data_IF_193687601790
#
_entry.id   IF_193687601790
#
_cell.length_a   1.000
_cell.length_b   1.000
_cell.length_c   1.000
_cell.angle_alpha   90.00
_cell.angle_beta   90.00
_cell.angle_gamma   90.00
#
_symmetry.space_group_name_H-M   'P 1'
#
loop_
_entity.id
_entity.type
_entity.pdbx_description
1 polymer ?
#
# COMPACT_ATOMS: atom_id res chain seq x y z
N UNK A 1 -16.60 -4.93 5.14
CA UNK A 1 -15.84 -3.95 3.95
C UNK A 1 -16.82 -2.83 3.85
N UNK A 2 -17.40 -2.21 4.93
CA UNK A 2 -18.86 -1.93 5.52
C UNK A 2 -20.14 -2.26 5.12
N UNK A 3 -21.46 -1.61 5.02
CA UNK A 3 -21.07 -0.45 4.82
C UNK A 3 -20.95 0.60 6.49
N UNK A 4 -20.16 1.52 6.46
CA UNK A 4 -20.20 2.28 7.28
C UNK A 4 -21.12 3.17 7.50
N UNK A 5 -20.96 3.46 9.16
CA UNK A 5 -22.46 4.85 9.68
C UNK A 5 -21.05 5.57 9.85
N UNK A 6 -21.49 7.26 9.74
CA UNK A 6 -20.78 8.41 10.98
C UNK A 6 -21.77 8.40 11.72
N UNK A 7 -21.25 8.83 13.09
CA UNK A 7 -21.46 9.11 14.16
C UNK A 7 -21.13 10.11 14.52
N UNK A 8 -21.83 10.73 15.67
CA UNK A 8 -21.46 12.04 16.55
C UNK A 8 -19.97 11.98 17.03
N UNK A 9 -19.16 13.82 16.41
CA UNK A 9 -17.76 13.41 16.89
C UNK A 9 -17.59 13.12 18.31
N UNK A 10 -16.17 12.56 18.37
CA UNK A 10 -16.03 11.83 20.03
C UNK A 10 -15.58 12.98 20.76
N UNK A 11 -15.87 12.96 21.56
CA UNK A 11 -15.68 13.95 23.21
C UNK A 11 -14.33 12.81 24.02
N UNK A 12 -12.65 13.42 23.37
CA UNK A 12 -11.87 13.09 24.33
C UNK A 12 -11.62 14.06 25.34
N UNK A 13 -10.99 13.73 26.59
CA UNK A 13 -10.06 14.20 27.50
C UNK A 13 -9.42 15.69 27.28
N UNK A 14 -8.66 15.72 26.19
CA UNK A 14 -7.72 16.41 25.76
C UNK A 14 -8.63 17.34 24.51
N UNK A 15 -7.77 18.74 24.41
CA UNK A 15 -8.76 19.13 23.50
C UNK A 15 -9.97 19.78 23.33
N UNK A 16 -10.56 19.02 23.59
CA UNK A 16 -12.16 19.35 23.50
C UNK A 16 -12.84 20.42 23.62
N UNK A 17 -12.36 21.23 24.43
CA UNK A 17 -12.92 22.42 24.40
C UNK A 17 -12.28 23.36 23.40
N UNK A 18 -11.11 23.12 22.54
CA UNK A 18 -10.23 23.73 21.91
C UNK A 18 -11.07 24.13 20.08
N UNK A 19 -10.70 25.01 18.99
CA UNK A 19 -11.39 25.08 18.33
C UNK A 19 -11.21 24.03 17.38
N UNK A 20 -11.91 23.12 16.77
CA UNK A 20 -11.81 22.53 16.01
C UNK A 20 -10.49 22.66 14.62
N UNK A 21 -10.48 23.74 14.40
CA UNK A 21 -9.41 24.19 13.89
C UNK A 21 -8.24 24.52 14.03
N UNK A 22 -7.00 23.97 13.65
CA UNK A 22 -6.08 24.01 14.46
C UNK A 22 -5.22 23.00 14.76
N UNK A 23 -3.57 23.14 15.11
CA UNK A 23 -3.16 22.04 15.35
C UNK A 23 -3.21 21.23 17.47
N UNK A 24 -5.26 20.16 17.29
CA UNK A 24 -5.09 19.85 18.64
C UNK A 24 -4.30 18.48 18.29
N UNK A 25 -5.62 17.29 18.66
CA UNK A 25 -4.97 16.00 18.39
C UNK A 25 -4.36 15.70 17.00
N UNK A 26 -3.99 14.65 16.96
CA UNK A 26 -3.36 14.03 15.75
C UNK A 26 -3.33 12.29 15.77
N UNK A 27 -2.00 12.12 15.26
CA UNK A 27 -1.99 10.53 15.21
C UNK A 27 -2.82 9.76 16.25
N UNK A 28 -3.06 8.64 15.86
CA UNK A 28 -3.69 7.68 16.94
C UNK A 28 -4.29 6.43 16.80
N UNK A 29 -4.23 5.75 17.76
CA UNK A 29 -4.58 3.95 17.50
C UNK A 29 -4.86 3.27 18.88
N UNK A 30 -5.90 2.60 18.40
CA UNK A 30 -7.16 2.22 19.41
C UNK A 30 -6.26 0.68 19.99
N UNK A 31 -6.45 0.49 20.81
CA UNK A 31 -5.96 -0.76 21.59
C UNK A 31 -7.58 -0.94 22.51
N UNK A 32 -7.99 -2.68 22.67
CA UNK A 32 -8.86 -3.39 23.18
C UNK A 32 -7.81 -4.55 24.40
N UNK A 33 -8.26 -3.82 25.35
CA UNK A 33 -7.60 -4.80 26.89
C UNK A 33 -8.64 -6.06 26.23
N UNK A 34 -8.10 -7.33 27.13
CA UNK A 34 -8.39 -8.40 27.05
C UNK A 34 -9.61 -8.83 27.71
N UNK A 35 -10.18 -7.79 28.74
CA UNK A 35 -11.33 -7.58 29.49
C UNK A 35 -12.62 -6.79 28.42
N UNK A 36 -11.91 -6.22 26.98
CA UNK A 36 -13.43 -5.55 26.46
C UNK A 36 -12.79 -4.05 27.05
N UNK A 37 -12.13 -3.43 27.46
CA UNK A 37 -12.00 -1.65 27.77
C UNK A 37 -11.01 -1.28 26.57
N UNK A 38 -11.37 -0.40 26.10
CA UNK A 38 -10.70 0.56 24.96
C UNK A 38 -10.37 1.47 25.18
N UNK A 39 -9.01 1.79 24.45
CA UNK A 39 -8.22 2.76 25.17
C UNK A 39 -7.77 3.40 23.69
N UNK A 40 -7.69 5.08 23.57
CA UNK A 40 -7.25 5.59 22.19
C UNK A 40 -5.70 6.25 22.79
N UNK A 41 -4.53 5.48 22.09
CA UNK A 41 -2.91 6.28 22.42
C UNK A 41 -2.90 7.17 21.35
N UNK A 42 -3.33 8.65 21.47
CA UNK A 42 -2.93 9.63 20.52
C UNK A 42 -1.92 11.22 20.86
N UNK A 43 -1.65 11.47 19.63
CA UNK A 43 -0.74 12.57 19.33
C UNK A 43 -1.67 13.92 19.82
N UNK A 44 -0.79 14.74 21.38
CA UNK A 44 -1.47 15.75 21.64
C UNK A 44 -0.21 16.90 20.70
N UNK A 45 -0.66 17.61 19.89
CA UNK A 45 0.17 18.45 19.10
C UNK A 45 0.46 20.00 20.05
N UNK A 46 -0.93 20.39 20.73
CA UNK A 46 -0.59 21.37 21.76
C UNK A 46 0.52 21.55 22.86
N UNK A 47 1.08 20.40 22.68
CA UNK A 47 2.22 19.88 23.69
C UNK A 47 3.46 19.55 22.67
N UNK A 48 3.17 19.63 21.75
CA UNK A 48 4.37 19.73 20.40
C UNK A 48 4.51 18.20 20.29
N UNK A 49 3.27 17.12 20.49
CA UNK A 49 3.38 15.74 19.99
C UNK A 49 3.95 15.07 21.69
N UNK A 50 3.00 15.21 22.55
CA UNK A 50 3.15 14.13 23.70
C UNK A 50 2.47 13.10 23.40
N UNK A 51 2.35 11.86 23.69
CA UNK A 51 1.85 10.56 23.41
C UNK A 51 0.49 11.02 25.06
N UNK A 52 -0.72 10.85 24.43
CA UNK A 52 -1.45 10.79 25.88
C UNK A 52 -2.36 9.56 25.37
N UNK A 53 -2.92 8.83 26.54
CA UNK A 53 -3.59 7.25 26.35
C UNK A 53 -4.84 7.85 27.32
N UNK A 54 -6.23 7.69 26.44
CA UNK A 54 -7.46 7.73 27.11
C UNK A 54 -8.48 6.67 26.93
N UNK A 55 -8.71 6.21 28.08
CA UNK A 55 -10.19 5.25 27.66
C UNK A 55 -11.69 5.76 27.65
N UNK A 56 -11.98 4.41 26.64
CA UNK A 56 -12.98 4.79 25.90
C UNK A 56 -14.19 4.28 26.38
N UNK A 57 -15.33 4.99 26.44
CA UNK A 57 -16.94 4.09 26.50
C UNK A 57 -17.35 2.61 26.08
N UNK A 58 -17.95 1.86 26.61
CA UNK A 58 -18.31 0.94 26.37
C UNK A 58 -18.77 0.53 24.62
N UNK A 59 -19.10 1.12 24.31
CA UNK A 59 -19.18 1.29 23.04
C UNK A 59 -18.30 1.90 21.69
N UNK A 60 -17.32 2.27 22.63
CA UNK A 60 -16.09 2.75 21.54
C UNK A 60 -16.00 4.14 21.07
N UNK A 61 -17.32 4.87 21.54
CA UNK A 61 -17.50 6.10 20.10
C UNK A 61 -17.21 7.55 21.01
N UNK A 62 -16.51 7.52 22.42
CA UNK A 62 -16.11 8.80 22.64
C UNK A 62 -15.10 8.26 23.78
N UNK A 63 -14.60 9.80 24.65
CA UNK A 63 -13.78 9.46 25.44
C UNK A 63 -14.48 9.42 27.22
N UNK A 64 -13.58 8.62 27.92
CA UNK A 64 -14.67 8.53 29.47
C UNK A 64 -14.12 9.46 30.06
N UNK A 65 -13.04 10.78 30.25
CA UNK A 65 -12.07 11.54 30.58
C UNK A 65 -11.17 10.62 31.46
N UNK A 66 -11.51 9.54 31.42
CA UNK A 66 -10.08 8.88 32.07
C UNK A 66 -8.82 8.44 31.44
N UNK A 67 -7.73 9.11 31.96
CA UNK A 67 -6.56 9.46 30.50
C UNK A 67 -5.21 9.44 31.82
N UNK A 68 -4.23 9.29 30.74
CA UNK A 68 -2.89 9.43 31.43
C UNK A 68 -1.99 10.32 30.20
N UNK A 69 -1.39 11.58 31.08
CA UNK A 69 -0.86 12.80 30.19
C UNK A 69 0.32 12.98 31.04
N UNK A 70 1.49 12.98 30.70
CA UNK A 70 2.23 12.62 29.12
C UNK A 70 2.86 11.26 28.93
N UNK A 71 2.68 10.94 28.76
CA UNK A 71 3.40 9.71 28.20
C UNK A 71 4.50 9.09 27.60
N UNK A 72 4.79 10.68 27.23
CA UNK A 72 6.43 11.11 26.35
C UNK A 72 6.58 12.16 26.83
N UNK A 73 7.75 12.83 26.59
CA UNK A 73 8.36 14.21 27.03
C UNK A 73 8.01 15.31 25.79
N UNK A 74 7.14 14.96 24.85
CA UNK A 74 7.04 15.62 23.61
C UNK A 74 7.91 15.70 22.07
N UNK A 75 7.92 15.68 20.93
CA UNK A 75 8.52 15.79 20.25
C UNK A 75 8.12 14.11 19.34
N UNK A 76 6.92 13.62 19.43
CA UNK A 76 6.75 12.37 19.53
C UNK A 76 5.19 12.36 18.58
N UNK A 77 5.03 11.10 18.19
CA UNK A 77 3.83 11.18 16.94
C UNK A 77 3.47 9.61 16.64
N UNK A 78 2.71 9.02 16.03
CA UNK A 78 2.36 8.08 15.37
C UNK A 78 2.32 6.45 16.26
N UNK A 79 1.43 6.85 17.81
CA UNK A 79 1.41 5.83 18.41
C UNK A 79 1.13 4.53 17.86
N UNK A 80 1.32 3.96 18.71
CA UNK A 80 0.93 2.13 18.25
C UNK A 80 0.66 1.39 19.59
N UNK A 81 -0.31 0.71 20.20
CA UNK A 81 -0.26 0.13 21.31
C UNK A 81 -1.02 -1.27 21.69
N UNK A 82 -0.36 -1.92 22.23
CA UNK A 82 -0.30 -3.30 22.27
C UNK A 82 -0.06 -3.61 23.64
N UNK A 83 -0.82 -4.83 24.13
CA UNK A 83 -0.31 -6.16 25.24
C UNK A 83 0.39 -7.13 24.96
N UNK A 84 1.26 -7.40 25.65
CA UNK A 84 2.39 -8.90 25.73
C UNK A 84 2.69 -9.30 27.07
N UNK A 85 2.28 -10.50 27.51
CA UNK A 85 2.23 -11.15 28.86
C UNK A 85 2.24 -10.59 29.45
N UNK A 86 1.05 -9.73 30.17
CA UNK A 86 0.48 -8.48 30.84
C UNK A 86 1.22 -7.31 31.20
N UNK A 87 2.32 -6.82 29.72
CA UNK A 87 2.80 -5.51 30.09
C UNK A 87 2.50 -4.97 28.14
N UNK A 88 2.11 -3.83 28.68
CA UNK A 88 1.60 -2.91 28.05
C UNK A 88 2.89 -2.23 27.32
N UNK A 89 2.64 -2.31 25.84
CA UNK A 89 3.66 -1.32 25.16
C UNK A 89 3.02 -0.08 24.49
N UNK A 90 3.36 0.85 23.87
CA UNK A 90 3.27 1.99 23.46
C UNK A 90 4.33 2.15 22.31
N UNK A 91 4.37 1.98 21.14
CA UNK A 91 5.75 1.83 20.22
C UNK A 91 5.28 3.90 19.37
N UNK A 92 6.22 4.83 18.92
CA UNK A 92 5.88 5.78 18.95
C UNK A 92 7.07 6.42 18.05
N UNK A 93 6.78 7.21 17.23
CA UNK A 93 7.92 8.04 16.30
C UNK A 93 8.84 8.98 17.23
N UNK A 94 9.73 9.31 16.98
CA UNK A 94 10.84 10.01 17.95
C UNK A 94 11.68 10.25 17.24
N UNK A 95 12.56 11.48 16.28
CA UNK A 95 11.41 12.72 16.61
C UNK A 95 9.87 12.82 16.13
N UNK A 96 9.04 13.18 15.77
CA UNK A 96 7.85 13.77 14.81
C UNK A 96 8.20 14.40 13.96
N UNK A 97 8.17 13.61 12.72
CA UNK A 97 8.18 14.64 11.52
C UNK A 97 7.28 13.69 10.16
N UNK A 98 6.32 14.88 9.68
CA UNK A 98 5.43 14.13 9.10
C UNK A 98 6.12 14.25 7.75
N UNK A 99 6.23 13.24 6.61
CA UNK A 99 6.56 12.79 5.10
C UNK A 99 8.47 12.96 5.69
N UNK A 100 8.58 12.79 6.28
CA UNK A 100 10.29 12.55 6.73
C UNK A 100 10.66 11.40 5.93
N UNK A 101 11.56 11.26 5.36
CA UNK A 101 12.19 9.85 4.94
C UNK A 101 12.73 8.97 5.63
N UNK A 102 12.59 9.18 6.86
CA UNK A 102 12.45 8.34 8.29
C UNK A 102 12.71 9.16 8.96
N UNK A 103 12.09 8.65 10.19
CA UNK A 103 12.05 8.55 11.90
C UNK A 103 12.57 7.70 12.66
N UNK A 104 12.97 7.85 13.97
CA UNK A 104 13.40 7.32 14.73
C UNK A 104 12.04 6.20 14.93
N UNK A 105 11.93 4.96 15.91
CA UNK A 105 11.08 4.56 16.11
C UNK A 105 11.44 4.09 18.04
N UNK A 106 10.92 4.46 18.28
CA UNK A 106 10.97 4.11 20.35
C UNK A 106 9.78 3.89 20.71
N UNK A 107 9.72 3.14 22.13
CA UNK A 107 8.86 2.50 22.75
C UNK A 107 8.78 3.12 24.65
N UNK A 108 7.44 2.68 25.21
CA UNK A 108 7.50 2.83 26.59
C UNK A 108 6.92 1.57 26.88
N UNK A 109 7.09 1.21 28.25
CA UNK A 109 6.04 -0.09 28.89
C UNK A 109 5.25 0.63 30.39
N UNK A 110 4.66 -0.60 30.66
CA UNK A 110 3.31 0.08 31.83
C UNK A 110 3.10 -1.33 32.31
N UNK A 111 2.67 -1.42 33.46
CA UNK A 111 1.96 -2.96 34.06
C UNK A 111 -0.13 -2.39 33.89
N UNK A 112 -0.27 -1.45 33.37
CA UNK A 112 -1.74 -0.91 33.29
C UNK A 112 -1.35 0.29 32.31
N UNK A 113 -2.68 0.17 31.58
CA UNK A 113 -2.89 0.99 30.10
C UNK A 113 -2.64 2.56 30.36
N UNK A 114 -2.91 2.63 31.36
CA UNK A 114 -2.78 4.28 32.17
C UNK A 114 -1.85 4.66 32.49
N UNK A 115 -0.71 3.32 32.75
CA UNK A 115 0.76 3.37 33.30
C UNK A 115 0.79 2.97 34.81
N UNK A 116 2.08 3.26 35.66
CA UNK A 116 3.11 4.36 34.85
C UNK A 116 3.84 3.99 33.85
N UNK A 117 4.03 4.63 33.32
CA UNK A 117 4.92 3.99 31.96
C UNK A 117 6.56 4.41 32.08
N UNK A 118 7.24 3.62 31.82
CA UNK A 118 9.11 3.59 31.85
C UNK A 118 9.61 4.82 30.93
N UNK A 119 10.70 4.64 30.68
CA UNK A 119 11.58 5.88 30.21
C UNK A 119 11.70 4.92 28.75
N UNK A 120 11.65 5.99 27.65
CA UNK A 120 11.67 5.48 26.05
C UNK A 120 13.09 4.62 26.08
N UNK A 121 13.03 3.56 24.73
CA UNK A 121 14.03 2.33 24.35
C UNK A 121 13.99 2.93 22.89
N UNK A 122 14.45 3.02 22.18
CA UNK A 122 14.40 3.00 20.83
C UNK A 122 15.21 1.20 20.31
N UNK A 123 13.94 1.49 19.24
CA UNK A 123 14.28 0.01 18.44
C UNK A 123 14.74 0.08 17.19
N UNK A 124 14.77 1.55 16.22
CA UNK A 124 15.31 2.24 15.34
C UNK A 124 15.89 3.28 15.14
N UNK A 125 16.57 3.82 13.88
CA UNK A 125 16.80 5.61 13.92
C UNK A 125 15.77 5.82 12.98
N UNK A 126 15.46 5.11 11.79
CA UNK A 126 15.20 5.09 10.33
C UNK A 126 13.62 4.63 10.35
N UNK A 127 12.87 3.78 11.44
CA UNK A 127 11.65 3.25 11.21
C UNK A 127 12.14 2.17 9.27
N UNK A 128 12.92 1.84 9.17
CA UNK A 128 13.56 0.97 7.97
C UNK A 128 13.08 2.07 6.81
N UNK A 129 12.98 3.41 6.70
CA UNK A 129 13.28 4.48 5.86
C UNK A 129 11.60 4.82 5.91
N UNK A 130 11.14 4.63 7.01
CA UNK A 130 9.52 5.32 7.36
C UNK A 130 9.68 6.07 8.86
N UNK A 131 7.93 6.10 8.72
CA UNK A 131 7.45 6.48 10.30
C UNK A 131 6.46 5.03 10.71
N UNK A 132 6.69 4.86 12.29
CA UNK A 132 5.70 3.92 12.44
C UNK A 132 4.55 4.45 12.45
N UNK A 133 3.60 3.28 11.96
CA UNK A 133 1.77 3.53 11.92
C UNK A 133 1.22 2.91 12.93
N UNK A 134 1.61 1.56 13.24
CA UNK A 134 0.54 0.73 13.79
C UNK A 134 1.48 -0.56 14.22
N UNK A 135 1.04 -0.97 15.43
CA UNK A 135 1.59 -2.50 15.75
C UNK A 135 0.29 -3.68 15.64
N UNK A 136 0.09 -4.14 14.68
CA UNK A 136 -1.18 -4.87 14.60
C UNK A 136 -0.57 -6.83 15.53
N UNK A 137 -1.45 -6.91 16.29
CA UNK A 137 -1.58 -8.65 17.12
C UNK A 137 -2.14 -9.20 16.04
N UNK A 138 -1.50 -10.26 15.43
CA UNK A 138 -2.15 -10.65 14.39
C UNK A 138 -1.58 -12.74 15.17
N UNK A 139 -3.00 -13.54 15.52
CA UNK A 139 -2.62 -14.73 15.47
C UNK A 139 -2.51 -15.27 14.40
N UNK A 140 -1.56 -16.38 14.48
CA UNK A 140 -0.81 -17.05 13.11
C UNK A 140 -1.13 -18.54 13.60
N UNK A 141 -2.13 -19.37 13.55
CA UNK A 141 -2.10 -20.71 14.40
C UNK A 141 -1.80 -20.39 15.76
N UNK A 142 -1.27 -21.28 16.13
CA UNK A 142 -0.94 -21.13 17.51
C UNK A 142 0.31 -20.00 18.18
N UNK A 143 0.64 -19.23 17.52
CA UNK A 143 2.02 -18.29 17.29
C UNK A 143 0.95 -16.77 17.13
N UNK A 144 1.15 -15.92 18.31
CA UNK A 144 0.74 -14.61 18.79
C UNK A 144 1.75 -13.82 17.77
N UNK A 145 2.03 -13.02 16.44
CA UNK A 145 2.61 -12.15 15.92
C UNK A 145 2.36 -10.44 16.16
N UNK A 146 2.92 -9.90 16.63
CA UNK A 146 3.18 -8.44 16.62
C UNK A 146 3.77 -7.86 15.71
N UNK A 147 2.85 -7.20 14.35
CA UNK A 147 3.33 -6.87 13.16
C UNK A 147 3.73 -5.72 13.30
N UNK A 148 5.08 -5.26 13.26
CA UNK A 148 5.16 -4.02 13.49
C UNK A 148 4.93 -3.16 11.80
N UNK A 149 4.23 -1.73 11.58
CA UNK A 149 4.27 -1.29 10.70
C UNK A 149 4.89 -0.09 10.56
N UNK A 150 5.40 0.29 9.04
CA UNK A 150 6.18 1.50 8.81
C UNK A 150 5.91 1.96 7.73
N UNK A 151 4.89 3.84 7.48
CA UNK A 151 4.70 4.25 5.90
C UNK A 151 5.93 4.44 5.87
N UNK A 152 5.81 4.28 4.38
CA UNK A 152 7.10 4.43 3.65
C UNK A 152 6.50 6.06 3.22
N UNK A 153 6.40 7.10 3.61
CA UNK A 153 5.77 8.27 2.60
C UNK A 153 6.43 8.81 1.68
N UNK A 154 6.05 9.45 0.67
CA UNK A 154 6.15 9.68 -0.52
C UNK A 154 6.76 10.99 -0.93
N UNK A 155 7.26 11.58 0.26
CA UNK A 155 7.91 13.18 0.67
C UNK A 155 6.74 13.79 0.17
N UNK A 156 5.13 13.84 0.93
CA UNK A 156 4.22 14.84 0.28
C UNK A 156 4.00 14.78 -0.85
N UNK A 157 4.32 13.80 -1.82
CA UNK A 157 3.54 13.80 -2.80
C UNK A 157 2.04 14.01 -2.67
N UNK A 158 1.64 14.39 -3.88
CA UNK A 158 -0.20 14.82 -3.95
C UNK A 158 -0.60 13.33 -3.91
N UNK A 159 -0.44 12.54 -4.85
CA UNK A 159 -0.83 11.01 -4.75
C UNK A 159 -0.22 10.22 -3.26
N UNK A 160 -0.99 10.42 -2.48
CA UNK A 160 0.13 9.87 -1.10
C UNK A 160 -0.65 7.97 -1.53
N UNK A 161 -1.22 7.40 -1.99
CA UNK A 161 -1.79 6.26 -2.30
C UNK A 161 -0.39 5.48 -2.89
N UNK A 162 0.49 6.28 -3.62
CA UNK A 162 1.97 5.48 -3.90
C UNK A 162 3.02 5.67 -2.67
N UNK A 163 2.93 5.87 -1.29
CA UNK A 163 3.38 5.36 -0.30
C UNK A 163 3.33 4.40 0.11
N UNK A 164 4.40 3.69 -0.04
CA UNK A 164 4.50 2.04 0.28
C UNK A 164 4.64 1.94 1.50
N UNK A 165 4.72 0.34 2.38
CA UNK A 165 4.62 -0.05 3.70
C UNK A 165 5.93 -0.97 3.88
N UNK A 166 6.66 -0.71 5.13
CA UNK A 166 7.43 -1.58 5.49
C UNK A 166 7.20 -2.15 6.75
N UNK A 167 6.38 -3.58 6.41
CA UNK A 167 6.00 -4.74 7.74
C UNK A 167 6.96 -5.90 8.51
N UNK A 168 7.25 -5.98 9.59
CA UNK A 168 7.67 -6.85 10.48
C UNK A 168 7.64 -7.25 11.41
N UNK A 169 7.34 -8.38 11.63
CA UNK A 169 7.26 -9.02 12.95
C UNK A 169 8.43 -8.26 14.06
N UNK A 170 7.35 -8.34 15.06
CA UNK A 170 9.00 -7.30 16.49
C UNK A 170 8.77 -8.94 17.13
N UNK A 171 10.29 -8.83 17.48
CA UNK A 171 10.99 -9.51 18.19
C UNK A 171 11.34 -9.00 19.40
N UNK A 172 11.74 -10.16 20.47
CA UNK A 172 11.32 -9.52 22.16
C UNK A 172 12.67 -10.55 22.50
N UNK A 173 13.44 -9.67 23.43
CA UNK A 173 14.19 -10.46 24.22
C UNK A 173 13.13 -11.26 25.79
N UNK A 174 14.03 -12.14 26.25
CA UNK A 174 13.21 -12.83 27.34
C UNK A 174 12.86 -11.85 28.33
N UNK A 175 13.20 -11.01 28.83
CA UNK A 175 13.08 -9.86 29.59
C UNK A 175 12.08 -8.96 29.13
N UNK A 176 10.99 -9.39 27.78
CA UNK A 176 10.00 -8.56 26.88
C UNK A 176 10.65 -7.34 26.62
N UNK A 177 12.05 -6.80 26.68
CA UNK A 177 12.49 -5.89 25.99
C UNK A 177 12.29 -6.09 24.30
N UNK A 178 11.70 -5.16 23.99
CA UNK A 178 11.84 -5.28 22.27
C UNK A 178 13.41 -5.04 21.49
N UNK A 179 13.41 -5.94 20.54
CA UNK A 179 15.01 -5.93 20.19
C UNK A 179 14.90 -4.98 19.19
N UNK A 180 15.83 -4.43 18.91
CA UNK A 180 16.35 -3.59 17.35
C UNK A 180 15.77 -3.77 16.46
N UNK A 181 15.07 -3.49 15.61
CA UNK A 181 14.00 -3.57 14.22
C UNK A 181 15.46 -3.62 13.17
N UNK A 182 15.41 -5.30 12.66
CA UNK A 182 16.10 -5.56 11.50
C UNK A 182 15.55 -5.19 10.35
N UNK A 183 15.95 -4.19 9.43
CA UNK A 183 15.43 -3.85 8.19
C UNK A 183 15.41 -5.00 6.99
N UNK A 184 15.45 -6.05 6.88
CA UNK A 184 15.54 -6.62 5.44
C UNK A 184 14.93 -6.20 4.80
N UNK A 185 14.96 -6.55 3.27
CA UNK A 185 14.38 -6.01 2.09
C UNK A 185 13.48 -6.69 1.85
N UNK A 186 13.02 -8.24 2.50
CA UNK A 186 12.14 -9.15 2.71
C UNK A 186 11.93 -10.02 3.61
N UNK A 187 10.22 -10.24 3.71
CA UNK A 187 10.14 -11.11 5.26
C UNK A 187 9.56 -12.62 4.59
N UNK A 188 9.79 -13.35 4.66
CA UNK A 188 9.06 -14.69 3.84
C UNK A 188 7.89 -15.11 5.39
N UNK A 189 6.39 -14.43 5.64
CA UNK A 189 5.26 -15.35 6.10
C UNK A 189 6.03 -17.02 6.32
N UNK A 190 5.39 -17.49 7.32
CA UNK A 190 5.08 -19.24 7.21
C UNK A 190 4.31 -19.50 6.42
N UNK A 191 5.03 -20.40 6.00
CA UNK A 191 3.84 -20.77 4.98
C UNK A 191 2.53 -21.06 5.26
N UNK A 192 1.34 -20.28 4.74
CA UNK A 192 -0.26 -20.28 4.83
C UNK A 192 -0.68 -21.09 3.87
N UNK A 193 -1.63 -22.29 4.42
CA UNK A 193 -2.51 -23.31 3.42
C UNK A 193 -2.72 -22.56 2.07
N UNK A 194 -2.53 -23.61 1.06
CA UNK A 194 -3.29 -22.57 -0.17
C UNK A 194 -4.16 -21.52 -0.06
N UNK A 195 -4.23 -20.75 -0.61
CA UNK A 195 -6.04 -20.15 -0.81
C UNK A 195 -6.51 -20.59 -1.80
N UNK A 196 -7.64 -20.50 -2.11
CA UNK A 196 -9.17 -20.65 -3.03
C UNK A 196 -8.50 -20.70 -4.60
N UNK A 197 -9.06 -21.76 -5.40
CA UNK A 197 -8.19 -21.89 -6.65
C UNK A 197 -8.67 -20.78 -7.23
N UNK A 198 -7.92 -19.97 -7.65
CA UNK A 198 -8.33 -18.48 -8.46
C UNK A 198 -7.71 -19.09 -10.31
N UNK A 199 -8.58 -19.05 -11.17
CA UNK A 199 -7.96 -19.58 -12.50
C UNK A 199 -6.44 -19.02 -12.60
N UNK A 200 -5.50 -20.09 -12.61
CA UNK A 200 -4.21 -19.77 -13.02
C UNK A 200 -4.45 -18.66 -14.08
N UNK A 201 -3.84 -17.99 -14.32
CA UNK A 201 -3.50 -17.14 -15.59
C UNK A 201 -2.53 -17.62 -16.63
N UNK A 202 -3.28 -17.48 -17.92
CA UNK A 202 -2.42 -18.05 -19.38
C UNK A 202 -0.76 -17.66 -19.32
N UNK A 203 -0.81 -16.12 -19.15
CA UNK A 203 0.56 -15.42 -18.89
C UNK A 203 0.18 -14.52 -17.59
N UNK A 204 1.24 -13.93 -17.10
CA UNK A 204 1.33 -13.45 -15.87
C UNK A 204 3.18 -12.80 -15.51
N UNK A 205 3.25 -11.63 -15.22
CA UNK A 205 4.47 -11.30 -14.76
C UNK A 205 4.94 -11.36 -13.47
N UNK A 206 4.05 -11.68 -12.58
CA UNK A 206 4.50 -12.24 -11.38
C UNK A 206 3.60 -11.10 -10.15
N UNK A 207 3.83 -11.78 -9.17
CA UNK A 207 3.83 -10.32 -8.38
C UNK A 207 5.40 -9.45 -7.78
N UNK A 208 6.40 -9.52 -8.06
CA UNK A 208 7.59 -9.37 -7.14
C UNK A 208 8.21 -8.42 -8.14
N UNK A 209 8.99 -7.31 -7.22
CA UNK A 209 9.66 -6.31 -7.34
C UNK A 209 9.08 -5.06 -8.64
N UNK A 210 7.93 -5.23 -8.22
CA UNK A 210 6.93 -3.78 -9.19
C UNK A 210 7.34 -2.56 -8.61
N UNK A 211 7.70 -1.69 -9.45
CA UNK A 211 7.74 -0.27 -9.02
C UNK A 211 6.76 0.50 -9.98
N UNK A 212 6.13 1.65 -9.28
CA UNK A 212 5.34 2.42 -10.23
C UNK A 212 6.17 3.33 -10.83
N UNK A 213 5.39 3.50 -12.46
CA UNK A 213 5.47 4.87 -12.99
C UNK A 213 4.48 5.36 -13.65
N UNK A 214 4.12 6.67 -13.75
CA UNK A 214 3.47 7.64 -14.51
C UNK A 214 3.69 8.38 -15.36
N UNK A 215 3.69 7.85 -16.87
CA UNK A 215 4.19 8.27 -18.05
C UNK A 215 3.36 8.39 -18.99
N UNK A 216 2.18 7.43 -18.97
CA UNK A 216 1.32 7.23 -19.85
C UNK A 216 -0.04 8.88 -20.24
N UNK A 217 0.72 9.59 -21.10
CA UNK A 217 0.20 10.79 -21.22
C UNK A 217 0.82 11.43 -22.61
N UNK A 218 0.00 12.29 -22.94
CA UNK A 218 0.36 12.77 -24.79
C UNK A 218 0.41 12.19 -25.55
N UNK A 219 2.23 11.96 -26.07
CA UNK A 219 2.41 10.89 -27.13
C UNK A 219 3.18 9.41 -26.93
N UNK A 220 3.18 9.76 -25.25
CA UNK A 220 3.94 8.55 -24.74
C UNK A 220 2.70 7.40 -24.61
N UNK A 221 3.49 6.03 -25.02
CA UNK A 221 2.63 4.79 -24.80
C UNK A 221 3.73 3.61 -24.47
N UNK A 222 3.27 2.85 -23.46
CA UNK A 222 3.11 1.89 -23.12
C UNK A 222 2.64 0.54 -23.91
N UNK A 223 3.45 -0.30 -23.93
CA UNK A 223 3.02 -2.03 -24.18
C UNK A 223 4.06 -3.09 -23.73
N UNK A 224 3.15 -3.63 -24.14
CA UNK A 224 3.42 -5.20 -23.25
C UNK A 224 3.13 -6.79 -24.23
N UNK A 225 3.69 -7.14 -24.72
CA UNK A 225 3.40 -8.34 -25.48
C UNK A 225 3.87 -9.59 -24.70
N UNK A 226 2.76 -10.60 -25.57
CA UNK A 226 2.35 -12.25 -24.33
C UNK A 226 2.21 -13.12 -25.93
N UNK A 227 3.14 -14.26 -25.49
CA UNK A 227 2.56 -15.09 -26.72
C UNK A 227 1.57 -16.00 -25.63
N UNK A 228 0.07 -16.35 -26.72
CA UNK A 228 -0.92 -17.30 -26.29
C UNK A 228 0.16 -18.23 -26.33
N UNK A 229 -0.78 -18.81 -24.95
CA UNK A 229 -0.41 -20.55 -24.67
C UNK A 229 -1.60 -21.75 -25.00
N UNK A 230 -2.51 -20.96 -26.05
CA UNK A 230 -3.66 -22.04 -26.44
C UNK A 230 -4.61 -21.09 -27.11
N UNK A 231 -5.09 -21.91 -28.60
CA UNK A 231 -5.62 -21.79 -29.21
C UNK A 231 -7.29 -21.11 -28.76
N UNK A 232 -8.02 -20.02 -28.38
CA UNK A 232 -8.98 -20.01 -28.02
C UNK A 232 -9.56 -18.04 -27.75
N UNK A 233 -10.49 -18.30 -27.03
CA UNK A 233 -11.32 -16.79 -27.04
C UNK A 233 -10.25 -16.00 -25.53
N UNK A 234 -10.18 -14.78 -25.67
CA UNK A 234 -8.86 -14.11 -24.69
C UNK A 234 -10.32 -13.29 -24.12
N UNK A 235 -10.77 -14.31 -22.84
CA UNK A 235 -11.73 -13.90 -21.89
C UNK A 235 -11.51 -12.41 -20.99
N UNK A 236 -10.26 -12.17 -20.96
CA UNK A 236 -9.74 -11.21 -20.09
C UNK A 236 -8.49 -10.93 -20.00
N UNK A 237 -8.15 -9.52 -19.94
CA UNK A 237 -7.07 -8.97 -19.68
C UNK A 237 -6.94 -8.05 -18.30
N UNK A 238 -5.77 -8.49 -17.60
CA UNK A 238 -5.58 -7.33 -16.27
C UNK A 238 -4.42 -7.02 -16.56
N UNK A 239 -4.53 -6.03 -16.19
CA UNK A 239 -3.31 -4.80 -16.09
C UNK A 239 -3.46 -3.95 -14.51
N UNK A 240 -1.95 -3.39 -13.75
CA UNK A 240 -2.32 -2.96 -12.96
C UNK A 240 -1.98 -1.59 -13.00
N UNK A 241 -3.12 -0.34 -12.93
CA UNK A 241 -2.86 1.08 -13.50
C UNK A 241 -3.49 2.20 -12.78
N UNK A 242 -2.59 2.87 -12.51
CA UNK A 242 -3.40 3.94 -11.44
C UNK A 242 -3.26 5.74 -12.29
N UNK A 243 -3.66 6.64 -11.21
CA UNK A 243 -3.52 7.82 -12.17
C UNK A 243 -2.45 8.75 -11.31
N UNK A 244 -2.82 9.94 -11.66
CA UNK A 244 -1.71 11.24 -10.89
C UNK A 244 -1.90 12.10 -11.56
N UNK A 245 -1.71 13.50 -10.86
CA UNK A 245 -1.82 14.72 -11.35
C UNK A 245 -3.27 15.27 -12.50
N UNK A 246 -4.51 14.76 -11.91
CA UNK A 246 -5.79 14.38 -12.63
C UNK A 246 -5.77 14.70 -14.17
N UNK A 247 -5.45 13.47 -14.94
CA UNK A 247 -5.59 13.30 -16.51
C UNK A 247 -6.95 14.16 -16.68
N UNK A 248 -6.83 15.03 -17.73
CA UNK A 248 -7.91 15.67 -18.46
C UNK A 248 -8.74 14.46 -19.65
N UNK A 249 -8.17 13.57 -20.25
CA UNK A 249 -8.51 12.60 -20.79
C UNK A 249 -8.68 10.94 -20.04
N UNK A 250 -9.50 10.45 -21.16
CA UNK A 250 -9.60 8.54 -20.35
C UNK A 250 -8.27 8.05 -21.05
N UNK A 251 -7.69 6.91 -20.35
CA UNK A 251 -7.16 5.97 -20.42
C UNK A 251 -7.36 5.25 -21.54
N UNK A 252 -6.54 4.67 -22.70
CA UNK A 252 -7.31 3.77 -23.89
C UNK A 252 -6.51 2.41 -23.43
N UNK A 253 -6.79 1.58 -23.30
CA UNK A 253 -6.24 -0.18 -23.26
C UNK A 253 -6.74 -1.04 -24.69
N UNK A 254 -5.14 -1.37 -25.57
CA UNK A 254 -6.12 -1.64 -26.73
C UNK A 254 -5.21 -3.41 -27.13
N UNK A 255 -5.74 -4.25 -27.57
CA UNK A 255 -4.93 -5.32 -27.81
C UNK A 255 -4.50 -5.31 -29.52
N UNK A 256 -2.89 -5.58 -29.93
CA UNK A 256 -2.94 -5.59 -31.18
C UNK A 256 -2.01 -6.80 -31.30
N UNK A 257 -1.97 -7.44 -32.52
CA UNK A 257 -0.88 -8.15 -32.96
C UNK A 257 0.32 -7.89 -32.68
N UNK A 258 1.37 -8.71 -32.50
CA UNK A 258 2.62 -8.07 -31.85
C UNK A 258 3.83 -8.82 -33.32
N UNK A 259 4.61 -8.26 -33.77
CA UNK A 259 5.44 -8.57 -35.16
C UNK A 259 6.41 -9.47 -34.19
N UNK A 260 7.87 -9.87 -35.56
CA UNK A 260 8.77 -10.37 -34.98
C UNK A 260 9.71 -10.11 -34.27
N UNK A 261 9.26 -8.87 -34.06
CA UNK A 261 10.70 -7.90 -32.70
C UNK A 261 9.67 -8.03 -31.41
N UNK A 262 8.53 -8.38 -31.76
CA UNK A 262 7.47 -8.23 -30.09
C UNK A 262 6.90 -7.01 -29.86
N UNK A 263 6.61 -5.82 -31.42
CA UNK A 263 6.03 -4.40 -31.01
C UNK A 263 4.94 -4.94 -31.17
N UNK A 264 3.93 -3.93 -31.06
CA UNK A 264 1.98 -3.60 -31.48
C UNK A 264 2.48 -3.58 -33.07
N UNK A 265 1.58 -4.38 -33.92
CA UNK A 265 1.95 -4.45 -35.06
C UNK A 265 0.26 -4.22 -36.09
N UNK A 266 0.02 -3.63 -37.51
CA UNK A 266 -1.11 -3.02 -37.77
C UNK A 266 -2.23 -2.55 -37.19
N UNK A 267 -3.72 -2.98 -37.27
CA UNK A 267 -4.75 -2.57 -36.71
C UNK A 267 -4.99 -3.05 -35.29
N UNK A 268 -5.28 -2.51 -34.19
CA UNK A 268 -6.20 -2.55 -33.04
C UNK A 268 -7.27 -3.77 -33.03
N UNK A 269 -6.95 -4.92 -32.87
CA UNK A 269 -7.87 -6.11 -32.67
C UNK A 269 -8.97 -5.66 -31.83
N UNK A 270 -8.65 -5.10 -30.41
CA UNK A 270 -9.24 -4.74 -29.58
C UNK A 270 -9.39 -3.51 -29.13
N UNK A 271 -10.15 -2.18 -28.75
CA UNK A 271 -9.62 -0.80 -27.92
C UNK A 271 -11.06 -0.52 -26.91
N UNK A 272 -10.77 -0.29 -25.83
CA UNK A 272 -11.25 -0.03 -24.52
C UNK A 272 -11.08 1.26 -24.35
N UNK A 273 -11.80 2.60 -23.74
CA UNK A 273 -11.04 3.36 -23.26
C UNK A 273 -11.75 3.04 -21.87
N UNK A 274 -11.11 3.93 -20.98
CA UNK A 274 -11.11 3.10 -19.52
C UNK A 274 -11.60 4.65 -19.00
N UNK A 275 -12.39 4.88 -18.09
CA UNK A 275 -13.30 5.73 -17.49
C UNK A 275 -12.16 6.38 -16.78
N UNK A 276 -11.59 7.74 -16.48
CA UNK A 276 -10.61 8.26 -15.63
C UNK A 276 -11.46 8.26 -14.61
N UNK A 277 -12.79 8.41 -13.85
CA UNK A 277 -12.88 8.42 -12.83
C UNK A 277 -13.00 7.25 -12.32
N UNK A 278 -12.99 6.08 -13.13
CA UNK A 278 -13.03 4.52 -12.79
C UNK A 278 -11.20 4.28 -12.20
N UNK A 279 -10.48 5.06 -12.55
CA UNK A 279 -9.10 4.80 -12.18
C UNK A 279 -8.76 5.75 -10.90
N UNK A 280 -8.07 5.05 -9.60
CA UNK A 280 -7.86 5.59 -8.56
C UNK A 280 -6.48 5.68 -8.74
N UNK A 281 -6.23 6.50 -7.29
CA UNK A 281 -4.70 7.55 -6.94
C UNK A 281 -3.84 6.10 -7.32
N UNK A 282 -4.51 4.79 -6.11
CA UNK A 282 -3.89 3.73 -6.05
C UNK A 282 -4.02 2.82 -7.10
N UNK A 283 -2.79 2.13 -7.24
CA UNK A 283 -2.46 0.84 -8.09
C UNK A 283 -3.47 0.01 -8.13
N UNK A 284 -4.41 -0.51 -9.33
CA UNK A 284 -5.16 -1.24 -8.80
C UNK A 284 -5.72 -2.19 -10.06
N UNK A 285 -5.85 -3.35 -10.21
CA UNK A 285 -6.11 -4.36 -11.42
C UNK A 285 -7.79 -3.68 -11.98
N UNK A 286 -7.49 -3.03 -13.46
CA UNK A 286 -8.40 -2.64 -14.34
C UNK A 286 -8.17 -3.93 -14.93
N UNK A 287 -9.37 -4.45 -14.93
CA UNK A 287 -9.77 -5.63 -16.05
C UNK A 287 -10.67 -5.15 -17.28
N UNK A 288 -9.92 -5.73 -18.49
CA UNK A 288 -10.69 -5.57 -20.02
C UNK A 288 -11.57 -7.48 -20.17
N UNK A 289 -12.13 -7.03 -20.98
CA UNK A 289 -12.71 -7.99 -21.28
C UNK A 289 -12.85 -8.07 -23.06
N UNK A 290 -11.48 -8.83 -23.95
CA UNK A 290 -11.94 -8.57 -25.21
C UNK A 290 -12.50 -9.74 -25.47
N UNK A 291 -12.69 -10.90 -25.67
CA UNK A 291 -13.44 -11.71 -26.31
C UNK A 291 -12.64 -11.95 -27.94
N UNK A 292 -11.64 -11.61 -28.14
CA UNK A 292 -10.96 -12.14 -29.65
C UNK A 292 -10.71 -13.56 -29.51
N UNK A 293 -10.48 -14.01 -30.46
CA UNK A 293 -10.03 -15.10 -31.09
C UNK A 293 -7.98 -15.04 -31.13
N UNK A 294 -7.61 -15.75 -30.58
CA UNK A 294 -6.25 -15.92 -30.11
C UNK A 294 -5.66 -17.47 -30.29
N UNK A 295 -4.65 -17.62 -31.39
CA UNK A 295 -3.91 -19.01 -31.68
C UNK A 295 -2.32 -18.86 -30.97
N UNK A 296 -2.38 -20.53 -30.75
CA UNK A 296 -1.31 -21.01 -29.83
C UNK A 296 -0.32 -20.24 -30.66
N UNK A 297 0.75 -19.61 -30.16
CA UNK A 297 2.12 -19.48 -30.24
C UNK A 297 2.12 -18.14 -30.91
N UNK A 298 1.00 -17.49 -31.37
CA UNK A 298 1.03 -16.68 -31.74
C UNK A 298 1.37 -15.13 -30.64
N UNK A 299 2.05 -13.97 -30.76
CA UNK A 299 2.29 -13.29 -30.54
C UNK A 299 1.16 -11.55 -30.11
N UNK A 300 0.23 -11.06 -29.28
CA UNK A 300 -0.23 -9.87 -29.41
C UNK A 300 0.34 -9.15 -28.12
N UNK A 301 0.12 -7.58 -27.94
CA UNK A 301 0.86 -6.81 -27.29
C UNK A 301 -0.79 -5.92 -26.50
N UNK A 302 -0.75 -6.09 -25.47
CA UNK A 302 -1.32 -5.09 -24.94
C UNK A 302 -0.97 -3.40 -24.58
N UNK A 303 -1.67 -2.24 -25.22
CA UNK A 303 -1.01 -1.14 -25.80
C UNK A 303 -1.63 -0.43 -25.00
N UNK A 304 -1.11 0.61 -23.86
CA UNK A 304 -1.80 1.65 -22.81
C UNK A 304 -1.46 3.21 -23.37
N UNK A 305 -2.19 3.70 -23.40
CA UNK A 305 -2.01 5.16 -23.99
C UNK A 305 -3.42 6.31 -23.79
N UNK A 306 -2.51 7.43 -23.48
CA UNK A 306 -4.00 8.69 -23.76
C UNK A 306 -3.85 9.90 -24.03
N UNK A 307 -4.21 10.59 -24.44
CA UNK A 307 -4.00 12.05 -25.05
C UNK A 307 -3.70 13.08 -23.69
N UNK A 308 -3.97 13.05 -22.92
CA UNK A 308 -3.62 13.76 -21.56
C UNK A 308 -2.97 14.56 -21.81
N UNK A 309 -3.34 15.91 -21.52
CA UNK A 309 -2.19 17.19 -21.88
C UNK A 309 -1.90 17.51 -20.32
N UNK A 310 -2.69 17.21 -19.55
CA UNK A 310 -2.55 17.32 -18.26
C UNK A 310 -2.53 15.91 -17.34
N UNK A 311 -1.61 15.94 -16.01
CA UNK A 311 -1.55 14.56 -15.53
C UNK A 311 -0.79 13.59 -15.95
N UNK A 312 -1.19 12.21 -15.79
CA UNK A 312 -0.52 10.82 -16.74
C UNK A 312 -1.29 9.58 -16.06
N UNK A 313 -1.72 8.41 -16.94
CA UNK A 313 -1.71 7.28 -16.13
C UNK A 313 -0.46 6.93 -15.33
N UNK A 314 -0.21 5.75 -14.92
CA UNK A 314 0.61 5.30 -14.40
C UNK A 314 0.17 3.43 -14.15
N UNK A 315 1.30 2.95 -14.03
CA UNK A 315 1.71 1.23 -14.42
C UNK A 315 2.63 1.24 -13.05
N UNK A 316 2.17 -0.62 -13.02
CA UNK A 316 3.05 -1.33 -12.36
C UNK A 316 4.26 -2.27 -12.99
N UNK A 317 5.83 -2.00 -13.68
CA UNK A 317 6.53 -2.48 -13.45
C UNK A 317 7.86 -3.26 -12.63
N UNK A 318 8.36 -3.89 -13.45
CA UNK A 318 9.92 -4.46 -13.28
C UNK A 318 10.39 -4.80 -14.11
N UNK A 319 11.88 -4.92 -13.52
CA UNK A 319 13.54 -5.55 -14.54
C UNK A 319 13.37 -6.69 -14.88
N UNK A 320 12.95 -7.76 -13.98
CA UNK A 320 13.12 -9.27 -14.00
C UNK A 320 13.14 -9.86 -15.44
N UNK A 321 14.16 -10.31 -15.53
CA UNK A 321 14.81 -11.21 -16.93
C UNK A 321 13.67 -12.02 -17.55
N UNK A 322 12.70 -12.32 -16.51
CA UNK A 322 11.63 -13.64 -16.12
C UNK A 322 11.05 -13.84 -17.52
N UNK A 323 10.81 -13.35 -18.66
CA UNK A 323 9.70 -13.30 -19.64
C UNK A 323 9.93 -13.77 -21.10
N UNK A 324 10.68 -15.03 -21.40
CA UNK A 324 11.14 -15.35 -22.58
C UNK A 324 9.84 -15.28 -23.33
N UNK A 325 10.13 -14.94 -24.88
CA UNK A 325 8.77 -14.42 -25.56
C UNK A 325 8.07 -13.58 -25.32
N UNK A 326 8.47 -12.31 -24.59
CA UNK A 326 7.30 -11.44 -24.69
C UNK A 326 8.41 -10.38 -23.92
N UNK A 327 8.17 -8.98 -24.25
CA UNK A 327 8.77 -7.61 -23.99
C UNK A 327 7.74 -6.47 -23.86
N UNK A 328 8.44 -5.77 -22.94
CA UNK A 328 7.85 -4.88 -22.96
C UNK A 328 8.43 -3.19 -23.96
N UNK A 329 7.25 -2.31 -24.23
CA UNK A 329 7.88 -1.57 -25.36
C UNK A 329 7.46 -0.56 -25.29
N UNK A 330 7.98 0.70 -25.67
CA UNK A 330 7.02 2.08 -25.49
C UNK A 330 7.29 2.76 -26.66
N UNK A 331 6.31 3.42 -27.36
CA UNK A 331 6.36 4.68 -27.98
C UNK A 331 6.41 6.18 -27.66
N UNK A 332 7.40 6.77 -28.26
CA UNK A 332 7.06 8.63 -27.69
C UNK A 332 6.54 9.49 -28.89
N UNK A 333 5.85 8.68 -29.76
CA UNK A 333 5.63 9.36 -31.15
C UNK A 333 4.16 9.41 -31.54
N UNK A 334 3.36 9.07 -30.29
CA UNK A 334 1.97 8.83 -30.55
C UNK A 334 1.65 7.09 -31.26
N UNK A 335 2.39 6.22 -31.47
CA UNK A 335 2.23 4.66 -31.72
C UNK A 335 2.75 4.89 -32.91
N UNK A 336 3.59 5.55 -34.00
CA UNK A 336 3.98 5.32 -35.08
C UNK A 336 5.12 4.50 -34.58
N UNK A 337 6.22 4.28 -33.80
CA UNK A 337 7.17 3.23 -33.36
C UNK A 337 7.15 2.73 -32.34
N UNK A 338 7.28 1.57 -32.04
CA UNK A 338 7.22 0.82 -30.63
C UNK A 338 9.13 0.80 -30.49
N UNK A 339 9.82 0.41 -29.44
CA UNK A 339 11.05 0.01 -29.10
C UNK A 339 11.12 -0.65 -28.06
N UNK A 340 11.67 -1.72 -28.35
CA UNK A 340 12.37 -2.53 -27.10
C UNK A 340 12.57 -2.03 -25.93
N UNK A 341 11.64 -1.91 -24.63
CA UNK A 341 12.35 -1.38 -23.08
C UNK A 341 12.31 -2.98 -22.68
N UNK A 342 14.07 -3.38 -22.55
CA UNK A 342 14.05 -4.76 -22.10
C UNK A 342 14.38 -4.92 -20.51
N UNK A 343 14.02 -3.62 -20.08
CA UNK A 343 14.40 -3.00 -18.58
C UNK A 343 12.03 -3.05 -17.97
N UNK A 344 12.09 -3.21 -18.61
CA UNK A 344 10.02 -3.09 -18.20
C UNK A 344 9.64 -3.90 -18.90
N UNK A 345 8.96 -4.85 -17.28
CA UNK A 345 7.71 -5.57 -17.38
C UNK A 345 6.64 -5.03 -16.98
N UNK A 346 5.70 -5.16 -17.57
CA UNK A 346 4.18 -4.25 -17.65
C UNK A 346 3.36 -5.51 -16.26
N UNK A 347 2.93 -5.38 -15.22
CA UNK A 347 2.14 -5.93 -14.23
C UNK A 347 1.08 -6.47 -15.39
N UNK A 348 0.71 -7.48 -15.47
CA UNK A 348 -0.07 -8.15 -15.88
C UNK A 348 -0.95 -9.30 -16.00
N UNK A 349 -1.62 -10.25 -16.41
CA UNK A 349 -2.78 -11.04 -16.23
C UNK A 349 -3.30 -11.57 -17.89
N UNK A 350 -3.26 -12.77 -18.40
CA UNK A 350 -4.27 -13.13 -19.67
C UNK A 350 -5.16 -14.26 -19.03
N UNK A 351 -6.01 -14.22 -19.64
CA UNK A 351 -7.01 -15.56 -19.40
C UNK A 351 -7.53 -15.95 -20.42
N UNK A 352 -7.23 -17.03 -21.59
CA UNK A 352 -7.52 -17.81 -22.87
C UNK A 352 -9.09 -18.62 -22.21
N UNK A 353 -9.68 -18.74 -22.51
CA UNK A 353 -10.69 -19.32 -22.77
C UNK A 353 -10.03 -20.37 -24.39
N UNK A 354 -9.90 -22.04 -23.93
CA UNK A 354 -9.67 -22.63 -24.90
C UNK A 354 -10.93 -23.21 -25.65
N UNK A 355 -10.82 -23.44 -26.76
CA UNK A 355 -11.83 -24.27 -27.60
C UNK A 355 -12.33 -25.60 -26.92
#
# INVERSE_FOLDING_TARGET
>A
TGPFTEVAEPKLAINSEMPAAGLNNGDHDIFIDDDGTAYLAFTDWRTKGTIVIEKLSADYLTGTGEHVKAVTDGQTEAPGMFKRKGVYYVVYSDPNCGYCSGTGSSYRTALAPLGPWSAGKKISENSCGGQPSFISTIKINAKTVYLYGSDLWNNAAKNEALANYYWAPLTFAEDGSINPLNCPESYQFPKAVKPNVHPTPDNTSGNDDFSAKCDISQQLQRAQSFTAKKTGELKRVTVTVFKNNNPDQTLVISIYAADGNLVPAGKALYTKPIDKYSIGWSAKNVVIKPNIMVDKGKQYAIVLKSASATGCYGIQSNNLATFRGAAGSISTDGGITFKIDDKYNLRFQTFIKGK
#
